data_IF_051456834942
#
_entry.id   IF_051456834942
#
_cell.length_a   1.000
_cell.length_b   1.000
_cell.length_c   1.000
_cell.angle_alpha   90.00
_cell.angle_beta   90.00
_cell.angle_gamma   90.00
#
_symmetry.space_group_name_H-M   'P 1'
#
loop_
_entity.id
_entity.type
_entity.pdbx_description
1 polymer ?
#
# COMPACT_ATOMS: atom_id res chain seq x y z
N UNK A 1 1.34 22.26 -19.24
CA UNK A 1 2.07 21.74 -19.06
C UNK A 1 2.59 21.31 -17.82
N UNK A 2 2.49 19.70 -17.28
CA UNK A 2 2.64 19.43 -16.35
C UNK A 2 4.53 19.74 -15.91
N UNK A 3 4.28 20.64 -14.67
CA UNK A 3 5.88 20.62 -14.08
C UNK A 3 6.51 19.51 -13.38
N UNK A 4 7.22 18.84 -13.78
CA UNK A 4 7.91 17.57 -13.63
C UNK A 4 8.43 17.88 -11.97
N UNK A 5 7.99 17.70 -10.99
CA UNK A 5 8.56 18.56 -9.85
C UNK A 5 10.42 17.22 -9.62
N UNK A 6 11.46 18.03 -9.96
CA UNK A 6 12.30 16.70 -10.22
C UNK A 6 12.91 15.92 -8.18
N UNK A 7 12.03 17.00 -7.55
CA UNK A 7 12.09 16.36 -6.49
C UNK A 7 11.62 14.40 -6.29
N UNK A 8 10.55 14.58 -6.92
CA UNK A 8 9.32 13.46 -7.42
C UNK A 8 10.08 12.52 -7.43
N UNK A 9 11.21 12.84 -8.60
CA UNK A 9 11.39 11.78 -9.53
C UNK A 9 12.44 10.53 -8.96
N UNK A 10 11.99 9.52 -9.13
CA UNK A 10 13.05 7.91 -8.30
C UNK A 10 14.49 8.10 -9.08
N UNK A 11 14.87 8.55 -9.97
CA UNK A 11 16.30 8.49 -10.38
C UNK A 11 16.85 7.10 -10.75
N UNK A 12 16.16 6.12 -9.98
CA UNK A 12 16.70 4.64 -10.10
C UNK A 12 15.73 3.30 -10.51
N UNK A 13 15.94 2.49 -10.62
CA UNK A 13 14.99 0.91 -11.06
C UNK A 13 14.73 0.91 -12.17
N UNK A 14 13.17 0.45 -12.64
CA UNK A 14 12.27 0.13 -13.92
C UNK A 14 12.19 1.78 -14.06
N UNK A 15 11.80 2.64 -12.89
CA UNK A 15 10.89 3.86 -13.84
C UNK A 15 11.83 5.19 -13.83
N UNK A 16 12.97 4.66 -13.39
CA UNK A 16 13.94 6.02 -13.03
C UNK A 16 13.57 7.39 -13.56
N UNK A 17 13.15 7.18 -14.69
CA UNK A 17 12.41 8.80 -15.49
C UNK A 17 11.55 9.28 -15.06
N UNK A 18 10.89 8.62 -14.33
CA UNK A 18 9.15 8.95 -13.86
C UNK A 18 9.24 9.36 -12.32
N UNK A 19 8.29 10.16 -11.83
CA UNK A 19 7.67 10.32 -10.91
C UNK A 19 6.89 9.45 -9.90
N UNK A 20 7.05 9.53 -8.96
CA UNK A 20 6.91 8.53 -7.68
C UNK A 20 5.06 8.69 -7.77
N UNK A 21 4.43 9.46 -8.21
CA UNK A 21 2.77 9.52 -8.69
C UNK A 21 2.85 9.08 -9.73
N UNK A 22 3.34 9.54 -10.92
CA UNK A 22 2.87 8.61 -12.43
C UNK A 22 3.17 7.15 -11.99
N UNK A 23 4.57 6.41 -11.25
CA UNK A 23 4.73 5.09 -11.23
C UNK A 23 3.40 4.64 -10.59
N UNK A 24 3.04 5.24 -9.32
CA UNK A 24 1.73 5.14 -8.61
C UNK A 24 0.33 4.86 -9.41
N UNK A 25 0.57 5.26 -10.63
CA UNK A 25 -0.77 5.57 -11.56
C UNK A 25 -0.51 3.74 -12.65
N UNK A 26 0.69 4.10 -12.81
CA UNK A 26 1.36 2.73 -13.85
C UNK A 26 1.34 1.47 -13.44
N UNK A 27 1.75 1.39 -11.72
CA UNK A 27 2.54 0.14 -11.17
C UNK A 27 1.90 0.75 -9.51
N UNK A 28 0.90 0.58 -8.72
CA UNK A 28 1.14 0.54 -7.32
C UNK A 28 1.64 -0.14 -6.53
N UNK A 29 1.99 -1.43 -7.26
CA UNK A 29 2.73 -2.45 -6.48
C UNK A 29 4.30 -2.45 -6.99
N UNK A 30 4.86 -1.29 -7.87
CA UNK A 30 6.46 -0.93 -7.46
C UNK A 30 6.07 -0.14 -6.37
N UNK A 31 5.17 1.29 -6.27
CA UNK A 31 5.28 2.16 -5.30
C UNK A 31 5.21 1.32 -4.20
N UNK A 32 4.38 0.38 -3.82
CA UNK A 32 4.24 -0.74 -2.46
C UNK A 32 5.70 -1.15 -2.08
N UNK A 33 6.30 -1.98 -3.26
CA UNK A 33 7.69 -2.52 -2.58
C UNK A 33 8.48 -1.70 -2.50
N UNK A 34 8.79 -0.23 -3.02
CA UNK A 34 9.51 1.04 -2.55
C UNK A 34 9.07 1.22 -1.05
N UNK A 35 7.82 1.52 -0.95
CA UNK A 35 7.46 1.66 0.76
C UNK A 35 8.31 1.07 1.96
N UNK A 36 8.28 -0.09 1.01
CA UNK A 36 8.91 -1.11 2.37
C UNK A 36 10.41 -1.52 2.31
N UNK A 37 10.59 -0.67 1.18
CA UNK A 37 12.50 -1.01 1.18
C UNK A 37 12.99 0.51 2.19
N UNK A 38 13.46 -0.42 3.53
CA UNK A 38 13.61 0.71 4.69
C UNK A 38 15.12 0.90 4.63
N UNK A 39 15.77 -0.06 3.91
CA UNK A 39 17.17 0.53 3.36
C UNK A 39 17.60 1.84 2.34
N UNK A 40 16.35 1.87 1.43
CA UNK A 40 16.63 2.64 0.27
C UNK A 40 16.58 3.98 0.66
N UNK A 41 17.86 4.96 -0.15
CA UNK A 41 17.91 6.30 0.43
C UNK A 41 17.21 7.21 -0.19
N UNK A 42 15.75 7.20 -0.15
CA UNK A 42 14.61 7.49 -0.92
C UNK A 42 14.94 9.14 -0.37
N UNK A 43 14.54 9.86 -1.81
CA UNK A 43 14.10 11.25 -1.68
C UNK A 43 13.03 11.66 -0.82
N UNK A 44 13.19 12.57 0.28
CA UNK A 44 12.21 12.95 1.62
C UNK A 44 11.00 13.10 0.41
N UNK A 45 10.66 13.25 -0.46
CA UNK A 45 9.59 13.59 -1.53
C UNK A 45 8.63 12.30 -1.60
N UNK A 46 9.53 11.68 -2.35
CA UNK A 46 9.39 10.58 -2.17
C UNK A 46 8.56 9.59 -1.55
N UNK A 47 9.44 9.58 0.13
CA UNK A 47 9.05 9.11 0.84
C UNK A 47 7.71 9.69 1.94
N UNK A 48 7.88 10.71 1.57
CA UNK A 48 6.76 11.14 2.41
C UNK A 48 5.22 11.17 1.49
N UNK A 49 5.63 10.84 0.11
CA UNK A 49 3.97 10.36 -1.00
C UNK A 49 3.91 8.80 -0.72
N UNK A 50 4.64 8.23 -0.41
CA UNK A 50 4.83 6.73 -0.42
C UNK A 50 4.23 6.85 1.20
N UNK A 51 4.25 7.04 2.07
CA UNK A 51 4.08 7.37 3.61
C UNK A 51 2.42 7.91 3.66
N UNK A 52 1.88 8.70 2.45
CA UNK A 52 0.93 9.60 2.65
C UNK A 52 0.05 8.24 1.95
N UNK A 53 0.26 7.67 1.00
CA UNK A 53 -0.26 6.17 0.10
C UNK A 53 -0.39 5.43 0.75
N UNK A 54 0.76 4.64 1.59
CA UNK A 54 0.53 3.64 2.01
C UNK A 54 0.68 3.23 3.43
N UNK A 55 1.11 4.12 4.27
CA UNK A 55 1.08 4.60 5.91
C UNK A 55 -0.43 4.13 6.28
N UNK A 56 -0.29 3.17 7.41
CA UNK A 56 -1.78 3.17 8.16
C UNK A 56 -2.14 4.38 8.62
N UNK A 57 -2.98 4.70 8.08
CA UNK A 57 -3.94 5.46 8.71
C UNK A 57 -4.50 5.05 9.71
N UNK A 58 -4.34 5.47 10.94
CA UNK A 58 -5.39 4.61 12.10
C UNK A 58 -6.62 5.43 11.63
N UNK A 59 -7.46 4.54 10.74
CA UNK A 59 -8.52 5.21 9.99
C UNK A 59 -9.82 4.40 11.58
N UNK A 60 -9.28 4.45 12.04
CA UNK A 60 -10.51 3.06 12.89
C UNK A 60 -10.74 2.14 12.43
N UNK A 61 -9.99 1.25 11.50
CA UNK A 61 -9.94 -0.13 10.98
C UNK A 61 -8.98 -0.79 11.28
N UNK A 62 -9.27 -2.10 11.35
CA UNK A 62 -8.33 -3.23 12.10
C UNK A 62 -7.37 -3.53 11.04
N UNK A 63 -5.97 -2.98 11.26
CA UNK A 63 -4.53 -3.45 10.80
C UNK A 63 -4.13 -4.47 10.87
N UNK A 64 -3.64 -5.41 9.96
CA UNK A 64 -3.74 -7.01 9.52
C UNK A 64 -1.60 -6.33 9.92
N UNK A 65 -1.60 -7.57 11.10
CA UNK A 65 -0.67 -7.62 11.62
C UNK A 65 0.52 -9.28 11.39
N UNK A 66 -0.21 -9.64 10.22
CA UNK A 66 0.41 -11.25 9.46
C UNK A 66 0.17 -10.98 7.87
N UNK A 67 0.33 -12.11 7.42
CA UNK A 67 0.49 -12.12 5.76
C UNK A 67 1.10 -11.51 5.05
N UNK A 68 0.64 -11.03 3.53
CA UNK A 68 1.47 -9.79 2.55
C UNK A 68 1.38 -8.54 2.83
N UNK A 69 0.04 -8.01 3.33
CA UNK A 69 -0.42 -6.90 3.75
C UNK A 69 -0.13 -6.08 5.24
N UNK A 70 1.12 -7.27 5.82
CA UNK A 70 1.45 -7.04 7.18
C UNK A 70 1.63 -5.43 7.80
N UNK A 71 1.43 -5.10 8.67
CA UNK A 71 1.21 -3.40 8.91
C UNK A 71 0.28 -2.50 8.19
N UNK A 72 -0.43 -3.06 7.39
CA UNK A 72 -1.56 -2.41 6.58
C UNK A 72 -3.62 -2.01 7.19
N UNK A 73 -3.94 -1.28 7.39
CA UNK A 73 -5.56 -1.33 7.60
C UNK A 73 -6.65 -1.93 6.74
N UNK A 74 -7.37 -2.46 6.69
CA UNK A 74 -8.46 -3.07 5.97
C UNK A 74 -8.37 -2.15 4.33
N UNK A 75 -8.55 -0.87 4.92
CA UNK A 75 -9.22 0.15 3.81
C UNK A 75 -8.37 0.07 2.98
N UNK A 76 -6.87 0.65 3.65
CA UNK A 76 -5.82 1.03 2.87
C UNK A 76 -6.01 -0.50 1.61
N UNK A 77 -5.92 -1.63 2.52
CA UNK A 77 -6.09 -2.78 1.80
C UNK A 77 -6.93 -2.84 0.28
N UNK A 78 -7.97 -2.58 0.94
CA UNK A 78 -9.30 -3.01 -0.13
C UNK A 78 -9.09 -1.30 -1.06
N UNK A 79 -8.28 -0.47 -1.31
CA UNK A 79 -8.27 0.27 -2.52
C UNK A 79 -6.74 -0.16 -2.90
N UNK A 80 -5.80 -0.52 -2.14
CA UNK A 80 -4.69 -1.46 -3.10
C UNK A 80 -4.89 -2.25 -3.52
N UNK A 81 -5.59 -3.73 -2.97
CA UNK A 81 -5.62 -4.91 -3.21
C UNK A 81 -7.48 -5.27 -2.85
N UNK A 82 -8.25 -5.03 -3.67
CA UNK A 82 -9.69 -5.71 -3.18
C UNK A 82 -9.47 -7.35 -3.49
N UNK A 83 -8.78 -7.91 -4.62
CA UNK A 83 -8.53 -8.89 -4.49
C UNK A 83 -8.44 -9.80 -3.22
N UNK A 84 -7.29 -8.91 -2.94
CA UNK A 84 -6.88 -9.77 -1.10
C UNK A 84 -7.75 -9.95 -0.40
N UNK A 85 -8.80 -8.60 -0.17
CA UNK A 85 -10.05 -8.51 1.00
C UNK A 85 -10.90 -9.76 0.24
N UNK A 86 -11.27 -9.74 -0.62
CA UNK A 86 -12.33 -11.02 -1.24
C UNK A 86 -11.34 -12.49 -0.79
N UNK A 87 -10.05 -12.69 -0.92
CA UNK A 87 -9.55 -13.45 -0.79
C UNK A 87 -9.44 -13.56 1.09
N UNK A 88 -9.44 -12.67 2.03
CA UNK A 88 -9.63 -12.45 3.34
C UNK A 88 -11.12 -13.13 3.82
N UNK A 89 -11.96 -12.97 2.75
CA UNK A 89 -13.16 -13.61 3.38
C UNK A 89 -13.48 -14.69 3.25
N UNK A 90 -12.91 -14.99 2.22
CA UNK A 90 -13.13 -16.80 1.94
C UNK A 90 -11.99 -17.75 2.58
N UNK A 91 -10.77 -17.14 2.84
CA UNK A 91 -10.36 -17.72 3.45
C UNK A 91 -10.64 -19.00 4.94
N UNK A 92 -10.37 -20.18 4.36
CA UNK A 92 -10.14 -21.28 5.70
C UNK A 92 -9.30 -20.74 7.04
N UNK A 93 -8.65 -20.38 6.86
CA UNK A 93 -7.70 -19.35 8.28
C UNK A 93 -8.00 -17.85 8.65
N UNK A 94 -8.95 -17.58 8.40
CA UNK A 94 -9.63 -16.38 8.34
C UNK A 94 -11.24 -17.12 9.11
N UNK A 95 -11.75 -17.66 8.54
CA UNK A 95 -12.91 -18.27 8.70
C UNK A 95 -12.61 -18.66 10.23
N UNK A 96 -11.73 -19.85 9.88
CA UNK A 96 -11.83 -20.75 11.63
C UNK A 96 -11.19 -19.79 12.75
N UNK A 97 -10.24 -19.23 12.37
CA UNK A 97 -9.11 -18.32 13.27
C UNK A 97 -9.85 -16.59 14.21
N UNK A 98 -10.28 -16.00 12.69
CA UNK A 98 -10.94 -14.69 12.46
C UNK A 98 -12.06 -14.56 12.38
N UNK A 99 -12.91 -15.01 12.17
CA UNK A 99 -14.60 -14.70 11.88
C UNK A 99 -14.56 -13.43 11.71
N UNK A 100 -14.31 -12.82 13.01
CA UNK A 100 -14.31 -11.57 13.26
C UNK A 100 -13.84 -10.08 12.59
N UNK A 101 -13.33 -11.04 11.83
CA UNK A 101 -12.41 -10.12 11.27
C UNK A 101 -12.85 -10.21 9.90
N UNK A 102 -13.88 -11.44 9.43
CA UNK A 102 -14.87 -10.89 8.24
C UNK A 102 -16.08 -9.92 8.15
N UNK A 103 -16.49 -10.20 9.53
CA UNK A 103 -17.79 -8.80 9.78
C UNK A 103 -16.73 -7.56 9.71
N UNK A 104 -15.67 -7.48 9.77
CA UNK A 104 -14.90 -6.29 10.10
C UNK A 104 -14.46 -5.29 8.58
N UNK A 105 -14.15 -6.77 7.58
CA UNK A 105 -14.39 -6.82 5.86
C UNK A 105 -15.58 -6.25 5.41
N UNK A 106 -16.64 -6.36 5.87
CA UNK A 106 -18.28 -7.01 5.44
C UNK A 106 -18.83 -5.11 5.90
N UNK A 107 -18.33 -4.40 6.60
CA UNK A 107 -18.48 -3.58 7.21
C UNK A 107 -17.64 -2.00 6.83
N UNK A 108 -16.64 -2.77 5.60
CA UNK A 108 -15.82 -1.62 5.24
C UNK A 108 -16.22 -1.13 3.88
#
# INVERSE_FOLDING_TARGET
METTNPATILGFGKYRSLCVEQVFEIDPNYCRWLSFQKSMNLKPAITDFLDSKFKAVDDGTYVINWGRHKGKSLKLIKQIDAKYIDWLRNSKFVKDNQAWLIAKIDEL
#
